data_IF_983446637371
#
_entry.id   IF_983446637371
#
_cell.length_a   1.000
_cell.length_b   1.000
_cell.length_c   1.000
_cell.angle_alpha   90.00
_cell.angle_beta   90.00
_cell.angle_gamma   90.00
#
_symmetry.space_group_name_H-M   'P 1'
#
loop_
_entity.id
_entity.type
_entity.pdbx_description
1 polymer ?
#
# COMPACT_ATOMS: atom_id res chain seq x y z
N UNK A 1 13.25 16.75 -2.31
CA UNK A 1 12.56 15.61 -2.13
C UNK A 1 11.31 15.26 -1.84
N UNK A 2 10.56 15.40 -2.87
CA UNK A 2 9.22 15.49 -2.63
C UNK A 2 9.13 13.20 -2.56
N UNK A 3 8.63 13.17 -1.38
CA UNK A 3 7.97 11.53 -1.13
C UNK A 3 7.62 11.49 -2.26
N UNK A 4 7.20 10.41 -2.77
CA UNK A 4 6.32 9.87 -3.72
C UNK A 4 5.03 10.47 -3.47
N UNK A 5 4.28 10.82 -3.40
CA UNK A 5 3.00 11.40 -3.77
C UNK A 5 2.52 11.18 -4.31
N UNK A 6 2.21 9.82 -4.89
CA UNK A 6 1.18 9.03 -5.97
C UNK A 6 -0.72 10.11 -6.33
N UNK A 7 -1.21 10.17 -4.68
CA UNK A 7 -2.83 10.77 -4.66
C UNK A 7 -2.57 11.31 -3.45
N UNK A 8 -3.26 11.94 -3.06
CA UNK A 8 -3.68 12.85 -2.13
C UNK A 8 -5.48 13.33 -2.05
N UNK A 9 -6.24 14.04 -0.77
CA UNK A 9 -7.04 14.37 -0.76
C UNK A 9 -6.72 15.74 0.60
N UNK A 10 -7.70 16.78 0.20
CA UNK A 10 -7.38 17.89 1.21
C UNK A 10 -8.76 18.84 1.17
N UNK A 11 -9.04 19.37 2.70
CA UNK A 11 -10.21 20.50 2.21
C UNK A 11 -9.74 21.97 2.97
N UNK A 12 -10.42 22.90 2.56
CA UNK A 12 -10.11 24.16 2.92
C UNK A 12 -8.67 24.87 2.09
N UNK A 13 -7.73 25.17 2.22
CA UNK A 13 -7.00 26.11 1.56
C UNK A 13 -5.72 24.77 0.80
N UNK A 14 -5.38 25.65 -0.09
CA UNK A 14 -4.53 24.41 -0.95
C UNK A 14 -3.20 24.00 -0.33
N UNK A 15 -2.84 22.89 -0.10
CA UNK A 15 -1.45 22.60 0.29
C UNK A 15 -0.39 23.59 -0.22
N UNK A 16 0.86 24.00 0.75
CA UNK A 16 1.95 24.23 0.22
C UNK A 16 2.52 23.98 -1.05
N UNK A 17 2.56 22.43 -1.09
CA UNK A 17 3.52 21.91 -2.98
C UNK A 17 2.01 21.92 -3.87
N UNK A 18 0.62 22.33 -3.87
CA UNK A 18 0.08 22.81 -4.83
C UNK A 18 -0.76 21.26 -5.32
N UNK A 19 -0.06 20.28 -4.74
CA UNK A 19 -0.99 18.51 -5.25
C UNK A 19 -1.75 18.55 -4.46
N UNK A 20 -2.81 17.08 -5.06
CA UNK A 20 -4.02 16.33 -4.01
C UNK A 20 -5.47 16.97 -4.73
N UNK A 21 -6.01 16.13 -4.26
CA UNK A 21 -8.02 16.83 -4.91
C UNK A 21 -8.55 17.35 -3.53
N UNK A 22 -9.34 18.74 -3.99
CA UNK A 22 -9.43 19.46 -3.37
C UNK A 22 -11.26 18.48 -3.10
N UNK A 23 -11.51 18.31 -2.01
CA UNK A 23 -12.67 18.46 -1.43
C UNK A 23 -13.44 19.17 -1.00
N UNK A 24 -14.67 19.28 -1.08
CA UNK A 24 -15.86 19.98 -0.07
C UNK A 24 -15.69 19.57 1.57
N UNK A 25 -16.02 20.31 2.23
CA UNK A 25 -16.00 19.97 3.78
C UNK A 25 -17.06 18.96 3.69
N UNK A 26 -17.18 18.65 4.76
CA UNK A 26 -18.08 17.12 5.47
C UNK A 26 -18.53 16.35 4.34
N UNK A 27 -18.01 15.67 4.15
CA UNK A 27 -17.88 14.33 3.27
C UNK A 27 -17.66 13.16 4.02
N UNK A 28 -18.07 12.12 3.53
CA UNK A 28 -18.36 10.86 4.01
C UNK A 28 -16.72 9.96 4.01
N UNK A 29 -15.97 9.31 4.82
CA UNK A 29 -15.31 8.66 5.09
C UNK A 29 -14.67 7.83 3.68
N UNK A 30 -15.80 7.19 3.14
CA UNK A 30 -15.59 6.38 1.83
C UNK A 30 -15.03 7.02 0.83
N UNK A 31 -15.72 8.65 0.37
CA UNK A 31 -14.98 9.39 -0.58
C UNK A 31 -13.88 10.33 0.17
N UNK A 32 -13.10 9.91 1.74
CA UNK A 32 -11.66 10.22 1.69
C UNK A 32 -10.89 9.75 1.23
N UNK A 33 -11.19 7.91 1.52
CA UNK A 33 -10.55 6.74 1.35
C UNK A 33 -10.03 6.87 -0.04
N UNK A 34 -11.50 7.11 -1.47
CA UNK A 34 -11.40 7.02 -2.67
C UNK A 34 -10.19 8.18 -3.02
N UNK A 35 -10.76 9.42 -2.89
CA UNK A 35 -9.94 10.63 -3.48
C UNK A 35 -8.52 11.01 -2.93
N UNK A 36 -8.01 10.30 -1.50
CA UNK A 36 -6.55 10.01 -1.01
C UNK A 36 -5.98 8.62 -1.05
N UNK A 37 -6.75 8.31 -2.14
CA UNK A 37 -5.80 7.28 -3.23
C UNK A 37 -5.81 5.59 -2.42
N UNK A 38 -6.55 5.66 -0.86
CA UNK A 38 -7.01 4.50 -0.06
C UNK A 38 -7.40 3.71 -0.28
N UNK A 39 -8.13 3.65 -1.00
CA UNK A 39 -9.50 2.58 -1.04
C UNK A 39 -8.99 1.38 -1.84
N UNK A 40 -8.08 0.66 -1.59
CA UNK A 40 -7.52 -0.65 -1.48
C UNK A 40 -7.28 -1.42 0.05
N UNK A 41 -6.91 -2.72 -0.14
CA UNK A 41 -6.59 -3.22 1.64
C UNK A 41 -5.05 -3.71 1.27
N UNK A 42 -4.58 -3.91 2.33
CA UNK A 42 -3.19 -4.62 2.39
C UNK A 42 -3.15 -5.83 2.50
N UNK A 43 -2.88 -7.04 1.60
CA UNK A 43 -3.29 -8.20 1.16
C UNK A 43 -1.47 -8.72 2.15
N UNK A 44 -1.73 -10.28 2.33
CA UNK A 44 -0.87 -10.47 3.05
C UNK A 44 -0.30 -12.12 2.26
N UNK A 45 0.64 -12.91 2.12
CA UNK A 45 0.97 -14.16 1.25
C UNK A 45 2.24 -14.59 1.91
N UNK A 46 2.67 -15.95 1.84
CA UNK A 46 4.44 -16.35 2.10
C UNK A 46 5.01 -16.05 1.12
N UNK A 47 6.38 -15.94 1.91
CA UNK A 47 7.42 -15.30 0.63
C UNK A 47 8.21 -15.91 -0.16
N UNK A 48 8.25 -16.56 -1.10
CA UNK A 48 9.09 -17.12 -2.11
C UNK A 48 10.33 -16.78 -2.47
N UNK A 49 11.47 -17.31 -3.08
CA UNK A 49 12.68 -16.69 -3.40
C UNK A 49 12.94 -17.40 -4.14
N UNK A 50 13.59 -17.19 -5.77
CA UNK A 50 14.52 -17.60 -6.90
C UNK A 50 15.39 -18.03 -5.88
N UNK A 51 16.43 -19.62 -6.00
CA UNK A 51 17.87 -19.46 -5.62
C UNK A 51 18.03 -19.83 -7.21
N UNK A 52 19.08 -19.82 -7.54
CA UNK A 52 19.68 -19.61 -9.09
C UNK A 52 19.50 -19.23 -10.31
N UNK A 53 20.45 -18.60 -10.97
CA UNK A 53 20.03 -18.23 -12.53
C UNK A 53 20.13 -18.82 -13.60
N UNK A 54 20.37 -20.10 -13.17
CA UNK A 54 21.23 -20.98 -14.41
C UNK A 54 19.94 -21.78 -14.51
N UNK A 55 19.13 -21.39 -15.90
CA UNK A 55 18.35 -22.36 -16.36
C UNK A 55 17.16 -21.76 -16.06
N UNK A 56 15.69 -22.20 -16.92
CA UNK A 56 14.61 -21.47 -16.78
C UNK A 56 13.37 -21.57 -15.68
N UNK A 57 14.36 -22.64 -15.05
CA UNK A 57 13.22 -23.15 -13.48
C UNK A 57 14.00 -23.10 -12.43
N UNK A 58 14.49 -21.79 -12.14
CA UNK A 58 15.40 -21.71 -11.19
C UNK A 58 14.62 -22.21 -10.13
N UNK A 59 14.83 -22.71 -8.51
CA UNK A 59 14.31 -23.32 -7.17
C UNK A 59 13.53 -22.68 -6.52
N UNK A 60 12.41 -22.60 -6.91
CA UNK A 60 11.68 -21.81 -5.72
C UNK A 60 11.73 -22.45 -4.49
N UNK A 61 12.11 -21.59 -3.23
CA UNK A 61 12.41 -21.73 -1.74
C UNK A 61 11.19 -21.09 -1.23
N UNK A 62 10.42 -21.32 -0.20
CA UNK A 62 9.44 -20.72 0.69
C UNK A 62 10.51 -20.12 1.71
N UNK A 63 10.10 -18.96 2.72
CA UNK A 63 10.12 -18.28 3.56
C UNK A 63 9.65 -18.39 5.19
N UNK A 64 8.98 -19.43 5.68
CA UNK A 64 8.02 -19.23 6.48
C UNK A 64 7.90 -18.76 7.56
N UNK A 65 8.83 -18.00 7.96
CA UNK A 65 8.91 -16.76 9.01
C UNK A 65 8.84 -15.53 8.50
N UNK A 66 8.65 -15.58 7.08
CA UNK A 66 8.14 -14.28 6.54
C UNK A 66 7.20 -14.06 5.91
N UNK A 67 6.33 -12.93 5.39
CA UNK A 67 5.22 -12.47 4.64
C UNK A 67 5.65 -11.36 3.79
N UNK A 68 4.84 -11.27 2.44
CA UNK A 68 4.70 -10.39 2.01
C UNK A 68 3.59 -9.31 2.06
N UNK A 69 3.50 -8.43 2.10
CA UNK A 69 2.33 -7.34 2.41
C UNK A 69 2.60 -6.49 0.57
N UNK A 70 1.24 -6.60 0.09
CA UNK A 70 1.21 -6.14 -1.32
C UNK A 70 -0.51 -5.79 -1.20
N UNK A 71 -0.48 -4.85 -2.06
CA UNK A 71 -2.10 -4.00 -2.31
C UNK A 71 -2.45 -4.90 -2.97
N UNK A 72 -4.02 -4.89 -2.78
CA UNK A 72 -4.86 -5.67 -3.50
C UNK A 72 -5.86 -5.25 -5.27
N UNK A 73 -5.06 -4.01 -5.40
CA UNK A 73 -5.97 -3.51 -6.46
C UNK A 73 -5.10 -3.57 -7.50
N UNK A 74 -3.14 -3.16 -7.19
CA UNK A 74 -2.54 -3.69 -8.20
C UNK A 74 -1.75 -4.79 -8.07
N UNK A 75 -1.79 -5.30 -7.30
CA UNK A 75 -0.81 -6.21 -6.63
C UNK A 75 1.31 -5.49 -6.53
N UNK A 76 0.84 -4.00 -6.10
CA UNK A 76 2.42 -3.84 -5.77
C UNK A 76 2.57 -4.22 -4.89
N UNK A 77 4.34 -4.88 -5.02
CA UNK A 77 4.47 -5.09 -3.48
C UNK A 77 5.23 -3.74 -2.39
N UNK A 78 4.65 -4.08 -0.97
CA UNK A 78 4.88 -3.19 -0.21
C UNK A 78 6.02 -3.39 0.78
N UNK A 79 6.17 -4.51 1.35
CA UNK A 79 7.56 -4.81 2.26
C UNK A 79 7.14 -6.10 2.39
N UNK A 80 8.31 -6.98 3.22
CA UNK A 80 8.37 -7.93 3.36
C UNK A 80 8.46 -7.75 4.95
N UNK A 81 7.75 -8.56 5.50
CA UNK A 81 7.48 -8.43 6.99
C UNK A 81 7.59 -10.34 7.52
N UNK A 82 8.22 -9.73 9.25
CA UNK A 82 7.83 -11.23 10.04
C UNK A 82 6.49 -11.58 10.35
N UNK A 83 6.22 -12.56 10.80
CA UNK A 83 4.70 -13.36 10.70
C UNK A 83 4.08 -12.67 11.92
N UNK A 84 5.26 -12.07 12.88
CA UNK A 84 4.22 -11.20 14.17
C UNK A 84 3.90 -10.02 13.88
N UNK A 85 3.98 -9.21 12.67
CA UNK A 85 3.84 -8.28 12.14
C UNK A 85 2.73 -7.48 12.09
N UNK A 86 1.81 -6.34 12.85
CA UNK A 86 0.85 -6.41 12.94
C UNK A 86 0.27 -5.08 11.94
N UNK A 87 -0.15 -5.70 10.45
CA UNK A 87 -0.63 -4.70 9.72
C UNK A 87 -1.91 -3.97 9.96
N UNK A 88 -1.68 -2.68 9.71
CA UNK A 88 -2.61 -1.69 9.82
C UNK A 88 -3.48 -1.24 8.54
N UNK A 89 -4.62 -1.28 8.33
CA UNK A 89 -5.09 -1.07 6.66
C UNK A 89 -5.40 0.45 6.61
N UNK A 90 -5.60 0.69 5.50
CA UNK A 90 -5.60 2.12 5.15
C UNK A 90 -6.34 3.08 5.89
N UNK A 91 -7.72 2.31 5.46
CA UNK A 91 -9.26 2.91 6.38
C UNK A 91 -8.94 2.87 7.33
N UNK A 92 -8.09 2.46 8.58
CA UNK A 92 -8.45 2.19 9.22
C UNK A 92 -7.67 3.42 10.37
N UNK A 93 -7.01 4.04 9.43
CA UNK A 93 -6.50 5.48 9.79
C UNK A 93 -7.06 6.70 9.36
N UNK A 94 -7.89 6.53 8.44
CA UNK A 94 -9.16 7.22 8.21
C UNK A 94 -9.69 7.30 9.71
N UNK A 95 -10.38 6.34 10.28
CA UNK A 95 -11.10 6.82 11.53
C UNK A 95 -10.44 7.24 12.87
#
# INVERSE_FOLDING_TARGET
MAHQIEQMAYVGATPWHGLGNNLPQKQPIEVWQREAGMDWQILESPVHFKSDAIGHLGAIHSFPEQKVLYRSDTKAPLSVVSQRYHTVQPKDVLE
#
